data_IF_689913113618
#
_entry.id   IF_689913113618
#
_cell.length_a   1.000
_cell.length_b   1.000
_cell.length_c   1.000
_cell.angle_alpha   90.00
_cell.angle_beta   90.00
_cell.angle_gamma   90.00
#
_symmetry.space_group_name_H-M   'P 1'
#
loop_
_entity.id
_entity.type
_entity.pdbx_description
1 polymer ?
#
# COMPACT_ATOMS: atom_id res chain seq x y z
N UNK A 1 13.03 9.70 13.22
CA UNK A 1 13.59 10.78 12.30
C UNK A 1 14.77 10.49 11.57
N UNK A 2 14.65 11.18 10.37
CA UNK A 2 15.72 10.72 9.51
C UNK A 2 17.05 11.68 9.66
N UNK A 3 18.11 10.81 10.35
CA UNK A 3 19.47 12.05 10.41
C UNK A 3 19.24 12.93 9.60
N UNK A 4 19.35 13.13 8.47
CA UNK A 4 19.46 14.39 7.44
C UNK A 4 18.09 14.82 7.28
N UNK A 5 17.42 15.11 8.36
CA UNK A 5 15.75 15.37 7.74
C UNK A 5 15.58 16.62 8.96
N UNK A 6 14.69 17.66 8.35
CA UNK A 6 14.30 19.22 9.38
C UNK A 6 13.70 18.21 10.57
N UNK A 7 12.97 17.56 10.38
CA UNK A 7 12.29 17.11 11.78
C UNK A 7 13.53 16.56 12.84
N UNK A 8 14.85 16.57 12.28
CA UNK A 8 16.18 16.23 13.71
C UNK A 8 16.24 17.51 14.10
N UNK A 9 16.27 18.45 13.80
CA UNK A 9 16.65 20.01 13.95
C UNK A 9 15.43 20.53 15.19
N UNK A 10 14.57 20.04 14.68
CA UNK A 10 13.19 20.36 15.89
C UNK A 10 13.60 19.65 17.14
N UNK A 11 14.15 18.19 17.18
CA UNK A 11 13.96 17.28 18.49
C UNK A 11 15.02 17.84 19.11
N UNK A 12 16.26 17.73 18.48
CA UNK A 12 17.44 18.25 19.10
C UNK A 12 17.39 19.75 19.60
N UNK A 13 16.15 21.07 18.89
CA UNK A 13 16.54 21.89 19.86
C UNK A 13 15.52 21.60 20.78
N UNK A 14 14.63 20.99 21.13
CA UNK A 14 13.66 20.98 22.14
C UNK A 14 14.39 19.57 23.04
N UNK A 15 15.51 19.29 22.77
CA UNK A 15 16.14 18.30 23.79
C UNK A 15 16.51 18.24 25.11
N UNK A 16 16.03 19.49 25.84
CA UNK A 16 16.26 19.69 27.23
C UNK A 16 14.54 19.63 27.88
N UNK A 17 13.86 19.31 26.68
CA UNK A 17 12.22 19.07 27.32
C UNK A 17 11.76 17.52 27.45
N UNK A 18 10.83 16.94 28.11
CA UNK A 18 10.66 16.04 28.08
C UNK A 18 9.96 15.26 26.46
N UNK A 19 10.06 14.69 25.84
CA UNK A 19 9.79 13.99 24.75
C UNK A 19 9.35 12.38 24.73
N UNK A 20 7.98 12.69 24.42
CA UNK A 20 7.39 11.39 24.11
C UNK A 20 6.67 10.90 22.55
N UNK A 21 6.95 9.86 22.08
CA UNK A 21 6.80 8.75 21.14
C UNK A 21 6.11 7.98 20.93
N UNK A 22 4.86 8.32 20.04
CA UNK A 22 3.98 7.21 19.49
C UNK A 22 3.86 6.83 18.73
N UNK A 23 3.73 5.96 18.04
CA UNK A 23 4.00 5.10 16.61
C UNK A 23 3.55 3.92 16.60
N UNK A 24 2.64 2.89 16.00
CA UNK A 24 2.15 1.90 15.68
C UNK A 24 3.21 0.79 14.98
N UNK A 25 4.07 1.90 14.39
CA UNK A 25 5.58 1.51 13.90
C UNK A 25 6.59 1.66 14.18
N UNK A 26 7.48 1.44 14.87
CA UNK A 26 8.66 1.84 15.48
C UNK A 26 9.56 1.08 14.07
N UNK A 27 10.55 1.68 13.86
CA UNK A 27 11.43 1.41 12.04
C UNK A 27 13.08 1.35 13.36
N UNK A 28 13.49 0.58 12.79
CA UNK A 28 15.18 -0.12 13.17
C UNK A 28 16.06 -0.44 11.87
N UNK A 29 15.87 1.04 11.46
CA UNK A 29 16.46 1.76 9.91
C UNK A 29 17.85 2.26 10.14
N UNK A 30 19.13 1.94 9.35
CA UNK A 30 19.86 3.09 9.10
C UNK A 30 20.08 4.55 9.32
N UNK A 31 18.90 5.05 8.78
CA UNK A 31 18.26 6.81 8.74
C UNK A 31 16.94 7.00 9.45
N UNK A 32 16.59 5.65 10.56
CA UNK A 32 15.20 6.02 10.90
C UNK A 32 15.02 5.16 12.30
N UNK A 33 16.23 5.41 13.45
CA UNK A 33 15.87 4.37 14.32
C UNK A 33 15.23 5.05 15.53
N UNK A 34 14.11 4.70 15.94
CA UNK A 34 13.22 4.62 16.78
C UNK A 34 13.64 4.65 18.35
N UNK A 35 14.42 3.49 17.80
CA UNK A 35 14.77 2.96 19.56
C UNK A 35 16.22 3.53 19.75
N UNK A 36 16.99 3.45 18.80
CA UNK A 36 18.34 4.54 19.17
C UNK A 36 18.07 6.06 19.52
N UNK A 37 16.65 6.60 19.40
CA UNK A 37 16.70 8.07 19.57
C UNK A 37 15.62 7.85 21.07
N UNK A 38 14.51 6.76 21.21
CA UNK A 38 13.65 6.85 22.33
C UNK A 38 13.86 5.88 23.18
N UNK A 39 15.01 4.99 23.33
CA UNK A 39 15.31 4.35 23.87
C UNK A 39 14.20 2.90 23.55
N UNK A 40 14.38 2.08 24.59
CA UNK A 40 13.28 0.95 24.75
C UNK A 40 11.72 1.68 25.05
N UNK A 41 10.99 1.32 24.48
CA UNK A 41 9.26 1.37 24.66
C UNK A 41 8.78 1.24 26.58
N UNK A 42 8.36 2.36 26.59
CA UNK A 42 7.73 2.32 28.05
C UNK A 42 6.33 1.50 27.66
N UNK A 43 5.92 1.13 27.23
CA UNK A 43 4.71 0.36 26.99
C UNK A 43 4.36 0.42 25.36
N UNK A 44 3.82 -1.09 25.20
CA UNK A 44 3.86 -1.96 24.53
C UNK A 44 2.34 -2.39 24.01
N UNK A 45 1.50 -2.31 23.09
CA UNK A 45 0.37 -2.83 23.10
C UNK A 45 0.16 -3.07 21.30
N UNK A 46 0.45 -4.39 21.61
CA UNK A 46 0.59 -5.27 20.19
C UNK A 46 -0.89 -5.79 19.92
N UNK A 47 -0.44 -6.13 17.96
CA UNK A 47 -1.59 -6.64 17.33
C UNK A 47 -2.30 -7.66 18.14
N UNK A 48 -2.40 -8.60 18.53
CA UNK A 48 -2.09 -9.71 19.11
C UNK A 48 -2.96 -9.15 20.21
N UNK A 49 -2.68 -8.51 21.25
CA UNK A 49 -3.16 -7.35 22.52
C UNK A 49 -4.26 -7.34 22.11
N UNK A 50 -4.15 -6.29 20.85
CA UNK A 50 -5.49 -6.05 20.51
C UNK A 50 -7.10 -6.68 19.87
N UNK A 51 -6.22 -7.84 19.20
CA UNK A 51 -7.58 -8.76 18.84
C UNK A 51 -7.69 -9.52 20.12
N UNK A 52 -7.06 -9.86 21.10
CA UNK A 52 -7.66 -10.53 21.95
C UNK A 52 -8.43 -9.79 23.26
N UNK A 53 -8.47 -8.51 22.81
CA UNK A 53 -9.27 -7.61 24.10
C UNK A 53 -10.39 -6.68 22.80
N UNK A 54 -10.72 -7.83 21.57
CA UNK A 54 -11.26 -7.50 20.97
C UNK A 54 -11.76 -5.69 20.24
N UNK A 55 -10.62 -5.27 20.52
CA UNK A 55 -10.40 -4.17 19.87
C UNK A 55 -10.35 -4.15 18.21
N UNK A 56 -9.68 -5.31 17.69
CA UNK A 56 -8.64 -5.27 16.81
C UNK A 56 -9.56 -6.70 15.90
N UNK A 57 -9.80 -6.86 14.72
CA UNK A 57 -10.03 -8.06 13.76
C UNK A 57 -9.29 -8.73 13.92
N UNK A 58 -9.44 -10.38 14.15
CA UNK A 58 -8.44 -11.21 13.62
C UNK A 58 -8.40 -11.18 12.07
N UNK A 59 -7.68 -11.72 11.34
CA UNK A 59 -7.65 -11.72 10.02
C UNK A 59 -6.53 -12.92 9.69
N UNK A 60 -6.42 -13.23 8.20
CA UNK A 60 -6.05 -14.44 8.07
C UNK A 60 -4.68 -14.13 6.62
N UNK A 61 -3.60 -14.54 6.80
CA UNK A 61 -2.87 -13.93 5.56
C UNK A 61 -2.59 -15.30 4.61
N UNK A 62 -3.01 -14.41 3.61
CA UNK A 62 -2.80 -15.63 2.21
C UNK A 62 -1.13 -14.75 1.47
N UNK A 63 -0.36 -16.24 1.68
CA UNK A 63 0.93 -15.68 0.77
C UNK A 63 0.57 -16.05 -0.98
N UNK A 64 0.71 -15.45 -1.85
CA UNK A 64 0.71 -15.84 -3.50
C UNK A 64 2.00 -15.41 -3.86
N UNK A 65 2.55 -16.22 -4.22
CA UNK A 65 4.14 -16.38 -5.22
C UNK A 65 3.50 -16.60 -6.65
N UNK A 66 3.95 -16.11 -7.38
CA UNK A 66 3.83 -16.09 -8.88
C UNK A 66 5.18 -16.52 -9.23
N UNK A 67 5.57 -17.47 -10.37
CA UNK A 67 6.48 -17.96 -11.38
C UNK A 67 7.09 -16.59 -11.84
N UNK A 68 5.97 -15.39 -11.63
CA UNK A 68 6.84 -13.60 -12.40
C UNK A 68 7.28 -13.03 -11.35
N UNK A 69 8.10 -13.40 -10.66
CA UNK A 69 8.30 -12.46 -9.31
C UNK A 69 10.00 -12.38 -9.57
N UNK A 70 10.56 -13.02 -10.47
CA UNK A 70 11.64 -13.08 -11.28
C UNK A 70 11.91 -13.14 -12.62
N UNK A 71 11.79 -11.75 -13.35
CA UNK A 71 11.49 -11.22 -14.86
C UNK A 71 12.98 -10.89 -15.22
N UNK A 72 13.48 -11.74 -16.80
CA UNK A 72 14.31 -11.87 -17.65
C UNK A 72 13.48 -10.63 -18.52
N UNK A 73 13.84 -9.35 -18.79
CA UNK A 73 13.36 -8.54 -20.02
C UNK A 73 13.45 -9.37 -21.04
N UNK A 74 12.34 -9.21 -22.12
CA UNK A 74 12.27 -9.85 -23.64
C UNK A 74 11.69 -8.50 -24.59
N UNK A 75 12.39 -8.13 -25.27
CA UNK A 75 12.30 -7.43 -26.34
C UNK A 75 10.99 -7.22 -26.61
N UNK A 76 10.26 -8.23 -26.57
CA UNK A 76 8.53 -7.81 -27.28
C UNK A 76 8.01 -7.31 -26.40
N UNK A 77 8.29 -7.37 -25.00
CA UNK A 77 7.75 -6.91 -23.64
C UNK A 77 6.93 -5.56 -23.87
N UNK A 78 5.67 -5.40 -23.34
CA UNK A 78 5.38 -3.71 -23.36
C UNK A 78 5.58 -3.41 -21.69
N UNK A 79 6.40 -2.34 -21.90
CA UNK A 79 6.96 -1.87 -20.58
C UNK A 79 5.95 -0.18 -20.62
N UNK A 80 5.13 -0.20 -19.29
CA UNK A 80 4.03 0.63 -19.14
C UNK A 80 5.20 2.33 -18.54
N UNK A 81 5.87 1.67 -17.66
CA UNK A 81 6.77 2.64 -17.05
C UNK A 81 7.92 2.12 -16.52
N UNK A 82 9.50 3.66 -16.83
CA UNK A 82 10.47 2.77 -16.50
C UNK A 82 11.64 3.06 -17.83
N UNK A 83 12.90 2.62 -16.98
CA UNK A 83 13.69 2.94 -18.10
C UNK A 83 14.51 1.48 -17.68
N UNK A 84 14.52 0.77 -19.12
CA UNK A 84 14.97 -0.79 -18.95
C UNK A 84 16.41 -0.80 -19.35
N UNK A 85 17.16 -1.58 -19.09
CA UNK A 85 18.68 -2.02 -18.52
C UNK A 85 18.53 -3.27 -19.52
N UNK A 86 18.59 -3.54 -20.86
CA UNK A 86 18.81 -4.76 -21.63
C UNK A 86 20.01 -5.74 -20.73
N UNK A 87 19.26 -7.29 -20.44
CA UNK A 87 20.02 -7.96 -19.89
C UNK A 87 20.17 -8.15 -18.50
N UNK A 88 19.54 -6.95 -17.77
CA UNK A 88 19.49 -6.73 -16.30
C UNK A 88 18.57 -7.60 -15.91
N UNK A 89 18.78 -8.38 -14.63
CA UNK A 89 17.22 -9.14 -14.11
C UNK A 89 16.87 -8.44 -13.18
N UNK A 90 15.52 -8.32 -12.89
CA UNK A 90 14.55 -7.49 -12.42
C UNK A 90 13.82 -8.51 -11.03
N UNK A 91 14.05 -8.22 -9.76
CA UNK A 91 13.50 -8.94 -8.82
C UNK A 91 12.45 -8.03 -8.50
N UNK A 92 11.37 -8.50 -7.19
CA UNK A 92 10.01 -8.40 -7.42
C UNK A 92 9.92 -6.92 -6.92
N UNK A 93 10.66 -6.92 -5.92
CA UNK A 93 11.30 -5.18 -5.08
C UNK A 93 11.15 -3.78 -6.28
N UNK A 94 11.66 -4.20 -7.61
CA UNK A 94 12.07 -3.38 -9.05
C UNK A 94 11.11 -3.04 -9.27
N UNK A 95 10.06 -3.97 -9.77
CA UNK A 95 8.43 -4.15 -10.03
C UNK A 95 7.83 -2.96 -9.54
N UNK A 96 6.93 -2.01 -10.25
CA UNK A 96 6.33 -1.46 -9.91
C UNK A 96 7.16 -0.09 -9.19
N UNK A 97 7.85 -0.09 -8.81
CA UNK A 97 8.73 1.53 -9.19
C UNK A 97 9.32 1.66 -9.83
N UNK A 98 10.55 0.71 -10.77
CA UNK A 98 11.40 0.96 -11.47
C UNK A 98 10.65 0.52 -13.00
N UNK A 99 10.11 -0.85 -13.01
CA UNK A 99 9.40 -1.08 -14.49
C UNK A 99 8.43 -1.79 -13.73
N UNK A 100 7.38 -1.36 -14.88
CA UNK A 100 5.98 -1.83 -15.38
C UNK A 100 5.58 -3.09 -16.26
N UNK A 101 5.17 -4.24 -16.02
CA UNK A 101 5.08 -4.48 -17.54
C UNK A 101 3.32 -4.93 -17.13
N UNK A 102 2.58 -4.13 -18.16
CA UNK A 102 1.24 -4.70 -18.47
C UNK A 102 0.33 -6.21 -17.82
N UNK A 103 1.00 -7.10 -18.93
CA UNK A 103 0.57 -8.29 -18.77
C UNK A 103 0.67 -9.33 -17.34
N UNK A 104 1.77 -8.48 -16.22
CA UNK A 104 1.63 -9.09 -15.35
C UNK A 104 1.35 -9.01 -14.51
N UNK A 105 1.06 -7.15 -14.27
CA UNK A 105 -0.22 -7.03 -13.87
C UNK A 105 -1.62 -7.32 -14.26
N UNK A 106 -2.24 -7.79 -15.31
CA UNK A 106 -3.01 -7.85 -15.80
C UNK A 106 -3.19 -9.57 -15.29
N UNK A 107 -2.56 -10.74 -15.09
CA UNK A 107 -2.56 -11.50 -14.44
C UNK A 107 -2.78 -11.30 -13.16
N UNK A 108 -1.84 -10.80 -12.14
CA UNK A 108 -1.82 -10.55 -11.00
C UNK A 108 -3.48 -10.03 -10.70
N UNK A 109 -3.96 -9.29 -11.28
CA UNK A 109 -5.27 -8.75 -11.04
C UNK A 109 -6.50 -9.76 -11.43
N UNK A 110 -6.19 -10.23 -12.79
CA UNK A 110 -7.48 -11.57 -12.65
C UNK A 110 -7.06 -12.61 -11.96
N UNK A 111 -5.90 -13.32 -11.03
CA UNK A 111 -5.83 -13.78 -9.86
C UNK A 111 -6.39 -13.05 -8.81
N UNK A 112 -6.10 -11.70 -8.15
CA UNK A 112 -7.20 -11.26 -7.15
C UNK A 112 -8.70 -11.20 -7.77
N UNK A 113 -9.05 -10.79 -8.55
CA UNK A 113 -10.21 -11.11 -8.82
C UNK A 113 -11.07 -12.08 -8.83
N UNK A 114 -10.09 -13.46 -8.89
CA UNK A 114 -10.49 -14.48 -8.72
C UNK A 114 -10.96 -15.20 -7.57
N UNK A 115 -9.99 -14.68 -6.70
CA UNK A 115 -10.21 -14.99 -5.43
C UNK A 115 -10.95 -14.48 -3.95
N UNK A 116 -11.04 -12.94 -4.26
CA UNK A 116 -11.49 -11.89 -3.48
C UNK A 116 -13.63 -12.70 -3.58
N UNK A 117 -14.37 -12.32 -2.81
CA UNK A 117 -15.96 -11.91 -2.88
C UNK A 117 -16.23 -10.88 -3.33
N UNK A 118 -16.18 -10.28 -4.97
CA UNK A 118 -16.18 -9.21 -5.39
C UNK A 118 -17.71 -8.18 -4.83
N UNK A 119 -18.43 -8.90 -4.15
CA UNK A 119 -19.39 -7.98 -2.97
C UNK A 119 -18.99 -7.39 -1.98
N UNK A 120 -17.35 -7.86 -1.65
CA UNK A 120 -16.90 -7.43 -0.22
C UNK A 120 -15.93 -6.25 -0.98
N UNK A 121 -16.06 -5.47 1.12
CA UNK A 121 -14.77 -4.39 0.68
C UNK A 121 -13.61 -4.51 0.13
N UNK A 122 -12.85 -4.10 -0.15
CA UNK A 122 -11.65 -4.73 -0.70
C UNK A 122 -10.72 -3.32 -0.71
N UNK A 123 -9.43 -3.62 -0.30
CA UNK A 123 -8.53 -2.23 -0.40
C UNK A 123 -7.28 -2.81 -1.14
N UNK A 124 -6.24 -2.28 -1.94
CA UNK A 124 -5.51 -3.42 -2.90
C UNK A 124 -4.33 -1.99 -2.90
N UNK A 125 -3.98 -2.24 -2.14
CA UNK A 125 -1.89 -0.96 -1.96
C UNK A 125 -1.44 -1.55 -2.73
N UNK A 126 -0.82 -0.58 -3.66
CA UNK A 126 0.26 -0.57 -4.78
C UNK A 126 1.19 0.32 -4.61
N UNK A 127 2.45 0.20 -5.34
CA UNK A 127 3.71 0.47 -5.20
C UNK A 127 3.49 2.50 -5.36
N UNK A 128 3.27 2.68 -6.50
CA UNK A 128 2.69 3.65 -6.75
C UNK A 128 1.64 4.23 -7.18
N UNK A 129 1.45 5.77 -7.17
CA UNK A 129 -0.07 5.99 -7.75
C UNK A 129 -0.50 5.77 -9.17
N UNK A 130 0.75 5.83 -10.02
CA UNK A 130 0.43 5.25 -11.50
C UNK A 130 -0.23 4.42 -11.35
N UNK A 131 0.73 3.10 -10.73
CA UNK A 131 0.32 2.01 -10.52
C UNK A 131 -1.11 1.35 -9.70
N UNK A 132 -1.75 2.27 -9.15
CA UNK A 132 -2.97 2.52 -8.33
C UNK A 132 -3.89 2.80 -9.86
N UNK A 133 -3.74 3.44 -10.67
CA UNK A 133 -4.27 3.60 -11.35
C UNK A 133 -4.62 2.34 -12.32
N UNK A 134 -3.09 1.82 -13.06
CA UNK A 134 -3.35 0.75 -14.10
C UNK A 134 -4.01 0.28 -13.02
N UNK A 135 -4.12 -0.67 -12.15
CA UNK A 135 -4.77 -1.65 -11.03
C UNK A 135 -6.16 -1.06 -11.11
N UNK A 136 -6.88 -0.29 -10.95
CA UNK A 136 -7.67 0.35 -10.94
C UNK A 136 -8.86 -0.04 -12.60
N UNK A 137 -8.07 0.37 -13.32
CA UNK A 137 -8.40 0.38 -14.38
C UNK A 137 -8.68 -1.32 -14.95
N UNK A 138 -7.40 -2.24 -14.85
CA UNK A 138 -7.57 -3.92 -14.92
C UNK A 138 -8.81 -4.13 -13.86
N UNK A 139 -8.95 -3.73 -12.87
CA UNK A 139 -10.17 -4.24 -11.84
C UNK A 139 -11.23 -3.85 -12.31
N UNK A 140 -11.86 -2.82 -13.30
CA UNK A 140 -13.01 -2.16 -13.96
C UNK A 140 -12.96 -3.11 -14.90
N UNK A 141 -12.57 -3.51 -16.02
CA UNK A 141 -12.22 -4.33 -16.80
C UNK A 141 -12.74 -5.88 -16.68
N UNK A 142 -12.45 -5.97 -15.39
CA UNK A 142 -12.21 -7.69 -15.08
C UNK A 142 -13.67 -7.77 -13.86
N UNK A 143 -14.26 -6.64 -13.05
CA UNK A 143 -14.93 -6.82 -12.22
C UNK A 143 -16.53 -7.62 -13.15
N UNK A 144 -17.55 -8.07 -12.25
CA UNK A 144 -18.91 -8.84 -12.28
C UNK A 144 -19.62 -7.61 -12.68
N UNK A 145 -19.57 -6.70 -11.70
CA UNK A 145 -20.33 -5.29 -11.14
C UNK A 145 -20.47 -4.56 -12.87
N UNK A 146 -21.60 -4.32 -13.13
CA UNK A 146 -21.90 -3.22 -13.99
C UNK A 146 -21.49 -1.72 -13.89
N UNK A 147 -21.46 -1.38 -12.65
CA UNK A 147 -21.36 -0.13 -11.82
C UNK A 147 -20.27 0.14 -12.56
N UNK A 148 -19.73 1.67 -12.82
CA UNK A 148 -18.47 2.55 -13.64
C UNK A 148 -17.56 2.90 -12.45
N UNK A 149 -18.47 3.08 -10.92
CA UNK A 149 -17.22 3.03 -9.61
C UNK A 149 -17.22 2.39 -9.38
N UNK A 150 -17.30 0.76 -9.05
CA UNK A 150 -16.86 -0.13 -8.89
C UNK A 150 -15.45 -0.49 -7.78
N UNK A 151 -14.14 0.08 -8.64
CA UNK A 151 -13.18 0.14 -8.48
C UNK A 151 -12.72 1.46 -8.48
N UNK A 152 -12.40 2.25 -7.36
CA UNK A 152 -12.15 4.03 -7.31
C UNK A 152 -10.67 3.60 -6.82
N UNK A 153 -9.68 4.90 -7.45
CA UNK A 153 -8.57 4.92 -6.55
C UNK A 153 -8.69 6.34 -5.39
N UNK A 154 -8.04 5.98 -4.46
CA UNK A 154 -7.38 6.87 -3.43
C UNK A 154 -6.01 7.47 -3.46
N UNK A 155 -5.82 8.20 -3.79
CA UNK A 155 -4.54 8.39 -3.58
C UNK A 155 -4.52 10.04 -3.15
N UNK A 156 -3.01 10.50 -3.00
CA UNK A 156 -2.71 11.84 -2.24
C UNK A 156 -3.20 12.78 -3.80
N UNK A 157 -3.04 12.85 -5.07
CA UNK A 157 -3.38 13.01 -5.89
C UNK A 157 -5.07 13.31 -6.54
N UNK A 158 -5.20 12.61 -5.77
CA UNK A 158 -7.21 12.47 -5.67
C UNK A 158 -7.65 13.26 -5.42
N UNK A 159 -6.99 14.26 -4.53
CA UNK A 159 -7.78 15.50 -3.40
C UNK A 159 -9.14 14.72 -2.76
N UNK A 160 -9.84 16.48 -2.50
CA UNK A 160 -11.39 16.09 -2.42
C UNK A 160 -12.40 14.96 -3.51
N UNK A 161 -12.00 14.99 -4.17
CA UNK A 161 -12.76 13.24 -5.14
C UNK A 161 -12.22 12.08 -4.31
N UNK A 162 -10.71 12.14 -4.24
CA UNK A 162 -10.39 10.70 -3.45
C UNK A 162 -11.06 10.69 -1.73
N UNK A 163 -10.95 11.72 -1.12
CA UNK A 163 -11.54 11.81 0.29
C UNK A 163 -12.86 11.33 -0.19
N UNK A 164 -13.70 12.01 -1.04
CA UNK A 164 -15.18 11.64 -1.02
C UNK A 164 -15.30 10.28 -1.56
N UNK A 165 -14.77 9.54 -2.25
CA UNK A 165 -14.67 7.90 -2.23
C UNK A 165 -14.21 7.52 -1.27
N UNK A 166 -13.41 7.59 -0.21
CA UNK A 166 -13.10 7.32 0.94
C UNK A 166 -13.73 7.06 2.01
N UNK A 167 -15.06 8.16 2.16
CA UNK A 167 -15.83 8.23 2.87
C UNK A 167 -16.94 7.37 2.56
N UNK A 168 -17.48 7.22 0.96
CA UNK A 168 -18.48 6.41 0.71
C UNK A 168 -17.96 4.66 0.82
N UNK A 169 -16.63 4.46 0.87
CA UNK A 169 -16.33 3.55 0.64
C UNK A 169 -16.29 3.05 2.31
N UNK A 170 -15.91 3.84 3.16
CA UNK A 170 -16.37 3.37 4.83
C UNK A 170 -17.69 3.50 4.88
N UNK A 171 -18.53 3.76 4.44
CA UNK A 171 -20.08 3.54 4.75
C UNK A 171 -20.72 2.42 4.63
N UNK A 172 -20.95 1.76 5.67
CA UNK A 172 -21.47 0.57 5.38
C UNK A 172 -22.75 -0.30 5.33
N UNK A 173 -23.24 1.37 4.99
CA UNK A 173 -24.87 1.13 3.84
C UNK A 173 -24.28 1.19 2.63
N UNK A 174 -23.46 1.58 2.02
CA UNK A 174 -22.91 2.00 0.34
C UNK A 174 -22.53 0.70 0.41
N UNK A 175 -22.30 0.02 -0.85
CA UNK A 175 -21.60 -1.24 -1.36
C UNK A 175 -20.82 -0.62 -2.32
N UNK A 176 -20.48 0.72 -3.30
CA UNK A 176 -20.00 1.16 -4.15
C UNK A 176 -19.48 2.49 -3.44
N UNK A 177 -18.03 2.56 -3.82
CA UNK A 177 -17.40 1.76 -4.32
C UNK A 177 -16.97 0.67 -3.33
N UNK A 178 -17.06 -0.59 -4.20
CA UNK A 178 -16.54 -2.01 -3.72
C UNK A 178 -15.01 -2.09 -3.30
N UNK A 179 -14.03 -1.52 -4.55
CA UNK A 179 -12.76 -2.15 -4.26
C UNK A 179 -12.44 -0.51 -4.47
N UNK A 180 -10.93 -0.57 -3.83
CA UNK A 180 -9.93 1.11 -3.33
C UNK A 180 -8.61 0.13 -3.95
N UNK A 181 -8.35 1.25 -4.71
CA UNK A 181 -6.90 1.35 -5.47
C UNK A 181 -6.01 2.42 -4.47
N UNK A 182 -5.26 2.14 -3.71
CA UNK A 182 -4.24 3.22 -3.41
C UNK A 182 -2.55 2.97 -2.89
N UNK A 183 -1.77 3.90 -2.85
CA UNK A 183 -0.04 3.65 -2.83
C UNK A 183 -0.02 3.86 -0.73
N UNK A 184 0.63 5.43 -0.57
CA UNK A 184 0.22 5.15 0.48
C UNK A 184 -0.43 6.17 1.38
N UNK A 185 -1.42 6.35 0.64
CA UNK A 185 -2.75 7.51 1.57
C UNK A 185 -3.04 6.75 2.26
N UNK A 186 -3.96 5.41 2.35
CA UNK A 186 -4.13 4.68 3.41
C UNK A 186 -3.14 3.64 3.82
N UNK A 187 -2.07 3.87 4.19
CA UNK A 187 -1.11 3.08 4.64
C UNK A 187 -1.02 2.82 6.34
N UNK A 188 -1.44 4.09 7.05
CA UNK A 188 -1.76 4.20 8.25
C UNK A 188 -2.98 5.01 8.30
N UNK A 189 -4.09 4.66 9.71
CA UNK A 189 -5.42 5.69 10.13
C UNK A 189 -6.46 5.82 9.43
N UNK A 190 -6.78 4.20 8.84
CA UNK A 190 -8.09 4.36 8.18
C UNK A 190 -8.97 2.59 9.00
#
# INVERSE_FOLDING_TARGET
ANDEGSWRDILDYFAPAVQLGLTATPKRTINADTYAYFGEPVYVYSLKDGINDGFLTPFKVQQIATTLDEYVYTPDDQVVEGEIVPGKRYEEKDFNKVIEIKEREAYRVRLLMGMIDQRQKTIVFCATQVHALAVRDLVNQMKTSEDPHYCVRVTADDGALGDQALREFQDNEKTIPTVLTTSQKLSTGV
#
